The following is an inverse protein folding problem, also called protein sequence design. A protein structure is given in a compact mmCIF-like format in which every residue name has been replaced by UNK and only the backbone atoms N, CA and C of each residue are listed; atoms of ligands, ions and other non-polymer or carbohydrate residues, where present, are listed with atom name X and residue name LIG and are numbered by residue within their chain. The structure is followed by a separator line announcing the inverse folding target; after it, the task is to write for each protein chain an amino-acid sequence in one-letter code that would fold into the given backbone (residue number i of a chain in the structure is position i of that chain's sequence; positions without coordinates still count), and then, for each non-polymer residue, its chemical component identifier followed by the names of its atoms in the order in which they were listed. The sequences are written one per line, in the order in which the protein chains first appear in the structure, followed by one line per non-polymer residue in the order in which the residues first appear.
data_IF_251368626813
#
_entry.id   IF_251368626813
#
_cell.length_a   1.000
_cell.length_b   1.000
_cell.length_c   1.000
_cell.angle_alpha   90.00
_cell.angle_beta   90.00
_cell.angle_gamma   90.00
#
_symmetry.space_group_name_H-M   'P 1'
#
loop_
_entity.id
_entity.type
_entity.pdbx_description
1 polymer ?
#
# COMPACT_ATOMS: atom_id res chain seq x y z
N UNK A 1 0.31 8.98 -7.59
CA UNK A 1 -0.49 8.62 -6.84
C UNK A 1 -1.59 8.85 -6.58
N UNK A 2 -2.98 8.34 -7.13
CA UNK A 2 -4.29 8.89 -6.71
C UNK A 2 -4.89 8.06 -5.82
N UNK A 3 -5.53 8.55 -4.58
CA UNK A 3 -6.38 7.53 -3.75
C UNK A 3 -7.30 8.43 -3.63
N UNK A 4 -8.23 6.69 -3.90
CA UNK A 4 -10.11 7.45 -3.63
C UNK A 4 -10.23 6.12 -3.00
N UNK A 5 -11.93 6.41 -2.51
CA UNK A 5 -12.96 5.19 -2.24
C UNK A 5 -13.29 4.15 -3.22
N UNK A 6 -12.84 2.97 -2.77
CA UNK A 6 -13.00 1.73 -3.46
C UNK A 6 -14.26 2.04 -4.25
N UNK A 7 -15.03 2.49 -4.16
CA UNK A 7 -16.42 2.50 -5.13
C UNK A 7 -15.93 3.13 -6.00
N UNK A 8 -15.41 4.64 -6.21
CA UNK A 8 -15.41 5.41 -7.07
C UNK A 8 -13.99 4.80 -7.88
N UNK A 9 -13.73 3.72 -7.76
CA UNK A 9 -12.81 2.94 -8.78
C UNK A 9 -12.53 3.31 -10.18
N UNK A 10 -13.87 2.67 -10.45
CA UNK A 10 -14.42 3.02 -11.85
C UNK A 10 -14.39 4.11 -12.42
N UNK A 11 -14.83 5.24 -11.66
CA UNK A 11 -15.05 6.62 -12.27
C UNK A 11 -13.79 7.39 -12.65
N UNK A 12 -13.11 6.96 -11.60
CA UNK A 12 -11.17 7.61 -11.41
C UNK A 12 -10.87 6.56 -12.51
N UNK A 13 -10.25 5.25 -13.13
CA UNK A 13 -10.20 4.61 -14.06
C UNK A 13 -10.19 5.85 -15.36
N UNK A 14 -12.10 5.88 -15.46
CA UNK A 14 -12.32 6.45 -16.83
C UNK A 14 -11.97 7.73 -16.90
N UNK A 15 -12.26 8.48 -15.74
CA UNK A 15 -11.96 10.31 -16.20
C UNK A 15 -10.50 10.02 -16.64
N UNK A 16 -9.40 9.36 -16.26
CA UNK A 16 -8.33 9.56 -16.51
C UNK A 16 -7.71 9.08 -17.91
N UNK A 17 -8.66 8.13 -18.49
CA UNK A 17 -8.45 7.64 -19.65
C UNK A 17 -8.95 8.63 -20.56
N UNK A 18 -10.67 8.69 -20.23
CA UNK A 18 -11.08 9.92 -21.05
C UNK A 18 -10.27 11.16 -21.45
N UNK A 19 -9.22 11.60 -20.31
CA UNK A 19 -8.43 12.72 -20.51
C UNK A 19 -6.71 12.23 -20.74
N UNK A 20 -7.02 11.31 -21.47
CA UNK A 20 -5.66 10.94 -22.01
C UNK A 20 -4.38 10.02 -21.54
N UNK A 21 -4.59 10.04 -19.92
CA UNK A 21 -3.99 9.63 -19.18
C UNK A 21 -3.59 8.16 -19.48
N UNK A 22 -2.49 7.56 -19.69
CA UNK A 22 -1.95 5.99 -19.51
C UNK A 22 -1.90 5.53 -17.79
N UNK A 23 -2.55 4.84 -17.13
CA UNK A 23 -2.70 4.24 -15.89
C UNK A 23 -1.88 2.97 -15.98
N UNK A 24 -0.60 3.15 -15.28
CA UNK A 24 0.71 1.99 -15.35
C UNK A 24 0.38 1.20 -14.20
N UNK A 25 -0.45 1.50 -12.94
CA UNK A 25 -0.84 0.33 -12.30
C UNK A 25 -2.25 0.77 -11.68
N UNK A 26 -3.05 -0.13 -11.23
CA UNK A 26 -4.44 0.20 -10.43
C UNK A 26 -5.18 -0.52 -9.29
N UNK A 27 -4.41 -0.50 -7.96
CA UNK A 27 -4.96 -1.85 -7.13
C UNK A 27 -5.06 -0.69 -6.25
N UNK A 28 -6.11 -1.85 -5.29
CA UNK A 28 -6.76 -1.86 -3.77
C UNK A 28 -5.70 -2.07 -2.77
N UNK A 29 -5.73 -0.92 -1.81
CA UNK A 29 -4.80 -0.80 -1.07
C UNK A 29 -5.48 -0.57 0.25
N UNK A 30 -4.57 -0.93 1.23
CA UNK A 30 -5.34 -0.09 3.07
C UNK A 30 -3.99 0.70 3.28
N UNK A 31 -4.91 2.31 3.42
CA UNK A 31 -4.18 3.51 4.05
C UNK A 31 -4.27 3.65 5.40
N UNK A 32 -3.31 3.50 6.05
CA UNK A 32 -3.38 3.57 7.32
C UNK A 32 -3.54 4.93 7.91
N UNK A 33 -4.74 4.92 8.91
CA UNK A 33 -5.45 6.41 9.65
C UNK A 33 -3.95 7.46 9.88
N UNK A 34 -3.33 6.96 10.89
CA UNK A 34 -2.25 6.95 11.23
C UNK A 34 -0.87 6.03 11.14
N UNK A 35 0.52 6.77 11.17
CA UNK A 35 1.65 6.12 11.23
C UNK A 35 2.01 6.04 12.48
N UNK A 36 2.82 4.79 12.78
CA UNK A 36 3.61 4.67 14.45
C UNK A 36 5.07 4.74 14.18
N UNK A 37 5.43 5.46 14.91
CA UNK A 37 7.12 5.74 14.81
C UNK A 37 7.70 4.22 15.90
N UNK A 38 8.82 3.66 15.25
CA UNK A 38 9.34 2.46 15.53
C UNK A 38 11.07 2.59 15.83
N UNK A 39 11.25 1.79 16.95
CA UNK A 39 12.62 1.50 17.45
C UNK A 39 13.47 1.18 16.17
N UNK A 40 14.82 1.07 15.54
CA UNK A 40 15.37 -0.09 14.87
C UNK A 40 15.01 -1.45 15.42
N UNK A 41 15.03 -1.93 16.47
CA UNK A 41 14.61 -3.32 16.50
C UNK A 41 13.72 -3.37 16.10
N UNK A 42 12.65 -2.75 16.63
CA UNK A 42 11.04 -3.11 16.51
C UNK A 42 10.78 -3.06 15.17
N UNK A 43 11.32 -2.09 14.51
CA UNK A 43 11.16 -2.04 12.30
C UNK A 43 12.26 -3.72 11.96
N UNK A 44 13.60 -4.01 12.37
CA UNK A 44 13.83 -5.19 12.16
C UNK A 44 13.15 -6.47 12.48
N UNK A 45 12.36 -6.41 13.42
CA UNK A 45 11.59 -7.67 14.05
C UNK A 45 10.34 -7.70 12.80
N UNK A 46 9.85 -6.02 12.19
CA UNK A 46 8.38 -6.18 11.77
C UNK A 46 8.75 -6.67 10.47
N UNK A 47 10.48 -6.27 9.94
CA UNK A 47 10.17 -6.30 8.67
C UNK A 47 10.62 -8.03 8.13
N UNK A 48 11.53 -9.23 8.96
CA UNK A 48 11.33 -10.13 9.17
C UNK A 48 10.16 -10.87 9.61
N UNK A 49 9.11 -9.82 10.17
CA UNK A 49 7.86 -10.32 9.78
C UNK A 49 6.96 -10.66 8.59
N UNK A 50 7.22 -9.29 8.28
CA UNK A 50 6.85 -9.14 6.87
C UNK A 50 6.75 -9.96 5.93
N UNK A 51 8.47 -10.01 5.77
CA UNK A 51 8.96 -11.18 4.30
C UNK A 51 8.50 -12.44 4.98
N UNK A 52 8.05 -12.79 5.94
CA UNK A 52 7.75 -14.12 6.40
C UNK A 52 6.38 -14.42 5.91
N UNK A 53 5.47 -13.72 6.20
CA UNK A 53 4.29 -13.19 6.19
C UNK A 53 4.08 -13.60 4.60
N UNK A 54 5.14 -12.79 3.76
CA UNK A 54 5.10 -12.50 2.28
C UNK A 54 5.18 -14.25 1.37
N UNK A 55 6.03 -14.63 2.46
CA UNK A 55 6.39 -16.05 1.80
C UNK A 55 5.69 -16.86 1.71
N UNK A 56 4.19 -16.91 2.01
CA UNK A 56 2.75 -17.99 2.48
C UNK A 56 2.27 -17.51 1.03
N UNK A 57 2.16 -19.26 0.60
CA UNK A 57 1.32 -18.84 -1.18
C UNK A 57 0.23 -18.10 -0.63
N UNK A 58 -0.78 -18.18 0.59
CA UNK A 58 -2.09 -18.04 0.87
C UNK A 58 -2.12 -16.16 1.03
N UNK A 59 -0.70 -15.74 1.50
CA UNK A 59 -0.88 -14.36 1.84
C UNK A 59 -0.70 -13.60 0.05
N UNK A 60 -1.78 -12.62 0.02
CA UNK A 60 -1.50 -11.60 -0.91
C UNK A 60 -0.94 -10.32 -1.23
N UNK A 61 -1.11 -9.70 0.60
CA UNK A 61 -0.56 -8.46 0.61
C UNK A 61 -0.69 -8.28 1.98
N UNK A 62 0.76 -7.58 2.70
CA UNK A 62 0.95 -7.13 4.15
C UNK A 62 0.82 -5.66 3.61
N UNK A 63 -0.09 -4.96 5.29
CA UNK A 63 -0.11 -3.86 5.31
C UNK A 63 0.52 -3.52 6.69
N UNK A 64 1.30 -2.39 7.10
CA UNK A 64 1.23 -2.54 8.13
C UNK A 64 1.29 -0.56 8.04
N UNK A 65 0.92 0.04 9.45
CA UNK A 65 1.19 1.49 9.78
C UNK A 65 2.60 2.00 10.24
N UNK A 66 3.93 1.49 9.93
CA UNK A 66 4.75 1.89 10.81
C UNK A 66 5.19 2.71 9.18
N UNK A 67 6.05 3.86 10.21
CA UNK A 67 5.99 5.11 9.84
C UNK A 67 7.51 4.26 8.72
N UNK A 68 7.71 4.66 7.63
CA UNK A 68 8.43 4.61 6.83
C UNK A 68 10.17 5.02 7.15
N UNK A 69 11.09 4.42 6.82
CA UNK A 69 12.64 4.75 7.12
C UNK A 69 12.61 6.56 6.56
N UNK A 70 13.23 7.41 6.65
CA UNK A 70 13.60 8.48 6.09
C UNK A 70 15.05 7.92 5.19
N UNK A 71 14.69 8.14 4.23
CA UNK A 71 16.18 8.46 3.45
C UNK A 71 17.05 9.09 3.54
#
# INVERSE_FOLDING_TARGET
TIYGEPTSFGEIQKHLEDNGFEITSAEFTRIPNDLKDVTPEERETIDKMVERLEDFDDVQNVYTNMKPAEE
#
